data_IF_296859694671
#
_entry.id   IF_296859694671
#
_cell.length_a   1.000
_cell.length_b   1.000
_cell.length_c   1.000
_cell.angle_alpha   90.00
_cell.angle_beta   90.00
_cell.angle_gamma   90.00
#
_symmetry.space_group_name_H-M   'P 1'
#
loop_
_entity.id
_entity.type
_entity.pdbx_description
1 polymer ?
#
# COMPACT_ATOMS: atom_id res chain seq x y z
N UNK A 1 -0.73 -99.82 36.59
CA UNK A 1 0.20 -98.58 35.85
C UNK A 1 -0.95 -96.80 36.13
N UNK A 2 -0.59 -95.93 36.59
CA UNK A 2 -1.18 -94.64 37.27
C UNK A 2 -0.41 -93.90 36.17
N UNK A 3 -1.71 -93.34 35.65
CA UNK A 3 -1.72 -92.05 34.65
C UNK A 3 -1.79 -90.80 35.57
N UNK A 4 -1.10 -89.76 35.30
CA UNK A 4 -1.17 -88.86 36.07
C UNK A 4 -1.55 -87.57 35.27
N UNK A 5 -2.68 -86.70 35.50
CA UNK A 5 -2.89 -85.70 35.49
C UNK A 5 -2.45 -84.39 35.53
N UNK A 6 -1.57 -83.70 34.62
CA UNK A 6 -1.25 -82.77 34.57
C UNK A 6 -2.24 -81.66 34.31
N UNK A 7 -2.50 -80.51 35.83
CA UNK A 7 -3.59 -79.43 35.83
C UNK A 7 -2.59 -78.32 35.00
N UNK A 8 -3.55 -77.87 33.83
CA UNK A 8 -2.83 -76.64 33.65
C UNK A 8 -3.23 -75.45 33.68
N UNK A 9 -3.00 -74.42 34.76
CA UNK A 9 -3.58 -73.42 35.05
C UNK A 9 -3.32 -72.40 34.25
N UNK A 10 -4.12 -71.98 33.90
CA UNK A 10 -4.19 -70.32 32.91
C UNK A 10 -4.32 -69.39 33.63
N UNK A 11 -3.34 -68.54 34.01
CA UNK A 11 -3.44 -67.40 34.43
C UNK A 11 -3.70 -66.01 33.33
N UNK A 12 -5.07 -65.56 33.31
CA UNK A 12 -5.41 -64.47 32.95
C UNK A 12 -5.24 -63.19 33.06
N UNK A 13 -4.07 -62.08 32.58
CA UNK A 13 -3.91 -61.26 33.05
C UNK A 13 -4.85 -60.04 32.23
N UNK A 14 -5.20 -59.62 32.91
CA UNK A 14 -6.61 -58.33 32.64
C UNK A 14 -5.32 -56.92 32.80
N UNK A 15 -5.13 -56.46 31.28
CA UNK A 15 -4.60 -55.21 31.23
C UNK A 15 -5.60 -54.30 31.72
N UNK A 16 -5.65 -53.48 32.53
CA UNK A 16 -6.72 -52.44 32.50
C UNK A 16 -5.85 -51.45 31.85
N UNK A 17 -6.04 -50.95 30.62
CA UNK A 17 -5.62 -49.84 29.47
C UNK A 17 -6.30 -48.64 30.31
N UNK A 18 -5.59 -47.93 31.09
CA UNK A 18 -6.14 -46.75 31.65
C UNK A 18 -6.64 -45.82 30.97
N UNK A 19 -7.25 -45.15 29.90
CA UNK A 19 -6.99 -44.01 29.23
C UNK A 19 -7.07 -43.18 30.41
N UNK A 20 -5.95 -42.43 30.08
CA UNK A 20 -5.88 -40.85 30.72
C UNK A 20 -6.19 -40.01 30.24
N UNK A 21 -7.57 -39.67 30.03
CA UNK A 21 -8.46 -38.57 29.21
C UNK A 21 -7.62 -37.06 29.79
N UNK A 22 -6.47 -37.17 29.06
CA UNK A 22 -5.72 -35.18 28.96
C UNK A 22 -6.92 -34.08 28.73
N UNK A 23 -7.38 -33.76 29.63
CA UNK A 23 -8.12 -32.49 28.96
C UNK A 23 -6.87 -31.71 27.72
N UNK A 24 -7.25 -31.84 26.22
CA UNK A 24 -7.03 -31.12 25.69
C UNK A 24 -6.74 -29.39 25.70
N UNK A 25 -6.27 -28.27 26.66
CA UNK A 25 -6.59 -27.39 27.09
C UNK A 25 -6.35 -26.92 25.09
N UNK A 26 -8.11 -26.94 24.68
CA UNK A 26 -8.38 -26.02 23.36
C UNK A 26 -7.82 -24.49 23.58
N UNK A 27 -6.74 -24.24 23.27
CA UNK A 27 -6.85 -22.55 23.81
C UNK A 27 -7.59 -22.24 22.43
N UNK A 28 -8.74 -21.28 22.94
CA UNK A 28 -9.63 -20.84 22.06
C UNK A 28 -8.80 -19.14 21.87
N UNK A 29 -7.57 -19.36 21.17
CA UNK A 29 -6.79 -18.09 20.82
C UNK A 29 -6.40 -18.22 18.95
N UNK A 30 -7.09 -18.54 17.92
CA UNK A 30 -7.19 -17.69 16.71
C UNK A 30 -7.98 -17.78 16.14
N UNK A 31 -8.86 -17.22 16.34
CA UNK A 31 -9.74 -16.50 15.44
C UNK A 31 -8.48 -15.38 15.58
N UNK A 32 -7.60 -15.71 13.68
CA UNK A 32 -6.57 -15.08 13.32
C UNK A 32 -7.72 -13.68 12.64
N UNK A 33 -7.48 -12.87 13.56
CA UNK A 33 -7.87 -11.35 13.33
C UNK A 33 -6.83 -11.00 12.40
N UNK A 34 -7.18 -10.67 11.23
CA UNK A 34 -6.42 -10.26 10.21
C UNK A 34 -6.56 -9.07 10.46
N UNK A 35 -4.52 -8.35 10.93
CA UNK A 35 -4.40 -7.52 11.26
C UNK A 35 -5.37 -6.26 9.95
N UNK A 36 -5.57 -5.56 10.57
CA UNK A 36 -6.16 -4.41 9.49
C UNK A 36 -4.57 -3.60 8.71
N UNK A 37 -4.96 -3.82 7.63
CA UNK A 37 -4.14 -2.67 6.57
C UNK A 37 -4.60 -1.33 5.95
N UNK A 38 -3.60 -0.68 6.18
CA UNK A 38 -3.67 0.99 5.37
C UNK A 38 -2.77 1.39 4.59
N UNK A 39 -2.90 2.05 3.27
CA UNK A 39 -2.22 2.48 2.39
C UNK A 39 -1.81 3.81 2.59
N UNK A 40 -0.93 4.65 3.38
CA UNK A 40 -0.78 5.95 3.22
C UNK A 40 -0.10 6.27 1.81
N UNK A 41 -0.68 7.32 1.08
CA UNK A 41 0.21 7.72 -0.08
C UNK A 41 -0.11 9.00 -0.17
N UNK A 42 1.62 9.41 -0.87
CA UNK A 42 1.69 10.99 -1.19
C UNK A 42 1.89 11.18 -2.69
N UNK A 43 1.22 12.17 -3.07
CA UNK A 43 1.46 12.64 -4.60
C UNK A 43 2.38 13.93 -4.29
N UNK A 44 2.72 14.16 -5.89
CA UNK A 44 3.27 15.39 -6.28
C UNK A 44 4.91 15.68 -5.71
N UNK A 45 5.32 14.71 -4.80
CA UNK A 45 6.84 14.58 -4.33
C UNK A 45 7.87 13.99 -5.45
N UNK A 46 8.96 14.20 -5.17
CA UNK A 46 9.83 14.53 -4.13
C UNK A 46 9.67 15.97 -3.83
N UNK A 47 9.96 15.97 -2.40
CA UNK A 47 10.51 17.62 -2.25
C UNK A 47 11.75 17.18 -1.07
N UNK A 48 13.05 17.69 -1.15
CA UNK A 48 13.64 17.79 -0.54
C UNK A 48 13.96 17.79 1.04
N UNK A 49 12.75 18.68 1.58
CA UNK A 49 12.65 18.82 3.19
C UNK A 49 11.92 17.98 3.33
N UNK A 50 10.57 17.84 2.58
CA UNK A 50 9.72 17.40 3.69
C UNK A 50 9.18 16.16 3.19
N UNK A 51 9.67 15.47 1.83
CA UNK A 51 9.80 14.17 1.68
C UNK A 51 10.90 13.30 2.40
N UNK A 52 12.04 13.89 3.15
CA UNK A 52 12.66 13.44 3.53
C UNK A 52 12.60 13.25 5.35
N UNK A 53 11.99 14.05 6.12
CA UNK A 53 11.21 14.65 6.83
C UNK A 53 10.23 13.03 7.24
N UNK A 54 9.58 13.01 5.78
CA UNK A 54 8.52 12.00 5.80
C UNK A 54 9.42 10.26 6.23
N UNK A 55 10.01 10.42 4.85
CA UNK A 55 10.67 9.10 5.03
C UNK A 55 11.42 8.83 6.53
N UNK A 56 11.98 9.74 7.50
CA UNK A 56 12.56 9.39 8.56
C UNK A 56 11.73 9.11 9.76
N UNK A 57 10.32 9.56 9.71
CA UNK A 57 8.91 9.22 10.61
C UNK A 57 8.62 8.19 10.23
N UNK A 58 8.63 8.10 8.55
CA UNK A 58 8.20 6.16 8.52
C UNK A 58 9.36 5.01 9.15
N UNK A 59 10.26 5.26 8.90
CA UNK A 59 11.51 4.26 9.24
C UNK A 59 11.23 4.36 10.76
N UNK A 60 11.32 5.52 11.56
CA UNK A 60 10.78 4.79 13.07
C UNK A 60 9.16 4.05 13.66
N UNK A 61 8.93 3.75 12.75
CA UNK A 61 7.27 3.34 12.73
C UNK A 61 7.20 2.39 12.17
N UNK A 62 8.31 1.65 11.53
CA UNK A 62 8.13 0.56 10.57
C UNK A 62 7.15 0.53 9.65
N UNK A 63 6.61 1.92 9.10
CA UNK A 63 5.27 1.87 7.99
C UNK A 63 6.27 1.95 6.49
N UNK A 64 5.46 1.66 5.37
CA UNK A 64 5.56 1.46 4.38
C UNK A 64 4.55 2.63 3.71
N UNK A 65 4.57 2.57 2.97
CA UNK A 65 3.67 4.02 2.01
C UNK A 65 4.21 3.69 0.08
N UNK A 66 3.39 4.78 -0.18
CA UNK A 66 3.54 4.76 -1.48
C UNK A 66 3.52 5.98 -1.93
N UNK A 67 4.55 5.99 -2.95
CA UNK A 67 4.97 7.92 -3.81
C UNK A 67 4.73 7.74 -5.26
N UNK A 68 3.57 8.94 -5.50
CA UNK A 68 3.25 9.27 -6.78
C UNK A 68 3.60 10.39 -7.06
N UNK A 69 5.52 9.74 -7.62
CA UNK A 69 6.55 10.75 -7.89
C UNK A 69 5.92 11.85 -9.38
N UNK A 70 6.24 13.08 -9.71
CA UNK A 70 5.98 13.66 -10.74
C UNK A 70 7.71 13.97 -11.35
N UNK A 71 7.59 13.33 -12.32
CA UNK A 71 8.75 13.09 -13.36
C UNK A 71 9.64 14.30 -13.65
N UNK A 72 8.92 15.49 -13.63
CA UNK A 72 9.60 16.25 -14.21
C UNK A 72 10.84 16.99 -13.05
N UNK A 73 10.21 16.47 -11.90
CA UNK A 73 11.15 16.73 -10.55
C UNK A 73 12.54 16.32 -10.79
N UNK A 74 12.72 14.88 -11.55
CA UNK A 74 14.26 13.73 -11.67
C UNK A 74 14.48 14.20 -12.62
N UNK A 75 14.15 14.71 -13.86
CA UNK A 75 14.98 15.33 -14.96
C UNK A 75 16.04 16.16 -14.97
N UNK A 76 16.96 15.58 -15.41
CA UNK A 76 18.23 16.77 -15.56
C UNK A 76 18.06 18.13 -16.58
N UNK A 77 17.39 17.22 -17.93
CA UNK A 77 16.72 17.87 -18.42
C UNK A 77 15.39 19.36 -18.48
N UNK A 78 15.12 19.05 -17.18
CA UNK A 78 13.89 20.48 -16.73
C UNK A 78 14.50 21.29 -16.55
N UNK A 79 13.91 22.46 -17.23
CA UNK A 79 13.96 23.82 -16.95
C UNK A 79 13.31 24.12 -16.02
N UNK A 80 12.35 23.81 -14.92
CA UNK A 80 12.04 24.09 -13.83
C UNK A 80 12.99 23.77 -12.38
N UNK A 81 13.81 23.03 -12.64
CA UNK A 81 14.96 22.10 -11.67
C UNK A 81 16.25 22.89 -11.74
N UNK A 82 16.76 22.75 -10.76
CA UNK A 82 18.64 22.83 -10.89
C UNK A 82 18.80 21.45 -10.83
N UNK A 83 20.51 21.39 -11.15
CA UNK A 83 20.99 19.98 -11.65
C UNK A 83 21.51 19.46 -9.88
N UNK A 84 21.11 20.26 -9.19
CA UNK A 84 21.24 20.24 -7.35
C UNK A 84 20.17 19.71 -7.18
N UNK A 85 19.30 20.42 -7.60
CA UNK A 85 17.50 20.49 -7.01
C UNK A 85 17.32 18.56 -7.50
N UNK A 86 17.74 18.48 -8.57
CA UNK A 86 17.30 17.01 -9.67
C UNK A 86 17.85 15.99 -8.96
N UNK A 87 19.26 16.47 -8.55
CA UNK A 87 20.01 15.44 -7.83
C UNK A 87 19.38 14.65 -6.12
N UNK A 88 19.41 15.64 -5.78
CA UNK A 88 18.67 15.39 -4.29
C UNK A 88 16.91 14.73 -4.36
N UNK A 89 16.20 15.24 -5.29
CA UNK A 89 15.23 14.58 -5.70
C UNK A 89 15.28 12.91 -6.00
N UNK A 90 16.36 12.79 -6.93
CA UNK A 90 16.49 11.20 -7.19
C UNK A 90 17.16 10.47 -5.86
N UNK A 91 18.08 11.17 -5.09
CA UNK A 91 18.17 10.19 -3.87
C UNK A 91 17.94 9.75 -2.56
N UNK A 92 16.39 10.69 -3.33
CA UNK A 92 14.90 10.55 -2.10
C UNK A 92 14.39 9.18 -2.76
N UNK A 93 14.22 9.38 -4.43
CA UNK A 93 13.70 8.23 -4.66
C UNK A 93 14.55 7.43 -4.71
N UNK A 94 15.83 7.08 -4.77
CA UNK A 94 16.31 5.94 -4.49
C UNK A 94 16.45 5.23 -3.19
N UNK A 95 16.10 6.29 -1.89
CA UNK A 95 15.80 6.13 -0.83
C UNK A 95 14.66 5.26 -0.83
N UNK A 96 13.51 5.60 -0.95
CA UNK A 96 11.67 5.52 -0.70
C UNK A 96 12.10 3.66 -1.56
N UNK A 97 12.62 3.81 -2.60
CA UNK A 97 12.74 2.03 -3.26
C UNK A 97 13.60 1.28 -2.22
N UNK A 98 14.50 1.68 -1.89
CA UNK A 98 15.84 1.12 -0.83
C UNK A 98 15.03 0.43 0.49
N UNK A 99 14.32 2.12 0.97
CA UNK A 99 13.19 1.55 2.27
C UNK A 99 11.75 0.42 2.05
N UNK A 100 11.91 -0.02 0.83
CA UNK A 100 10.99 -0.60 0.83
C UNK A 100 9.14 -0.34 0.29
N UNK A 101 9.57 1.33 0.37
CA UNK A 101 8.05 1.93 -0.06
C UNK A 101 8.09 1.63 -1.52
N UNK A 102 6.63 1.98 -2.46
CA UNK A 102 6.58 1.90 -3.66
C UNK A 102 6.60 3.37 -4.25
N UNK A 103 7.02 3.02 -5.43
CA UNK A 103 7.50 4.42 -6.30
C UNK A 103 6.29 4.45 -7.65
N UNK A 104 5.75 5.21 -7.46
CA UNK A 104 4.42 5.31 -8.74
C UNK A 104 4.42 6.48 -9.69
N UNK A 105 3.72 6.59 -10.65
CA UNK A 105 3.70 7.71 -11.79
C UNK A 105 2.73 8.61 -10.95
N UNK A 106 3.04 9.82 -11.36
CA UNK A 106 2.18 11.22 -11.01
C UNK A 106 2.41 11.97 -12.20
N UNK A 107 2.06 11.21 -13.51
CA UNK A 107 2.69 12.09 -15.06
C UNK A 107 3.87 12.61 -14.66
N UNK A 108 4.57 13.54 -15.64
CA UNK A 108 5.98 14.05 -15.85
C UNK A 108 5.82 15.91 -15.51
N UNK A 109 4.84 16.26 -15.96
CA UNK A 109 4.40 17.60 -15.96
C UNK A 109 3.31 18.29 -14.80
N UNK A 110 2.96 17.26 -14.27
CA UNK A 110 1.66 17.05 -13.41
C UNK A 110 0.04 17.82 -14.19
N UNK A 111 0.42 17.53 -15.98
CA UNK A 111 -1.22 18.20 -16.42
C UNK A 111 -2.13 16.82 -16.37
N UNK A 112 -3.06 17.72 -16.32
CA UNK A 112 -4.32 17.23 -16.28
C UNK A 112 -4.80 16.20 -17.60
N UNK A 113 -4.22 15.07 -17.79
CA UNK A 113 -3.75 13.84 -18.38
C UNK A 113 -5.76 13.81 -19.38
N UNK A 114 -6.72 14.16 -19.05
CA UNK A 114 -7.97 13.63 -19.30
C UNK A 114 -8.17 14.72 -20.29
N UNK A 115 -7.42 16.37 -20.20
CA UNK A 115 -7.65 17.15 -21.14
C UNK A 115 -6.38 17.55 -21.90
N UNK A 116 -5.33 16.31 -22.00
CA UNK A 116 -3.87 16.08 -22.84
C UNK A 116 -4.46 15.60 -24.08
N UNK A 117 -3.80 15.61 -25.14
CA UNK A 117 -3.82 14.63 -26.08
C UNK A 117 -3.09 13.75 -25.84
N UNK A 118 -3.80 12.11 -26.60
CA UNK A 118 -3.09 10.92 -26.18
C UNK A 118 -1.61 10.87 -26.54
N UNK A 119 -0.78 11.44 -27.71
CA UNK A 119 0.42 11.80 -27.35
C UNK A 119 1.22 12.06 -26.62
N UNK A 120 0.63 13.36 -26.04
CA UNK A 120 1.37 14.20 -24.80
C UNK A 120 1.09 13.56 -23.63
N UNK A 121 -0.11 12.44 -22.95
CA UNK A 121 -0.43 11.85 -22.66
C UNK A 121 0.41 10.63 -22.35
N UNK A 122 0.72 9.51 -23.28
CA UNK A 122 1.97 8.57 -23.50
C UNK A 122 3.33 9.11 -23.15
N UNK A 123 3.76 10.48 -23.54
CA UNK A 123 4.88 11.12 -23.12
C UNK A 123 5.27 11.30 -21.70
N UNK A 124 3.76 12.33 -20.89
CA UNK A 124 3.85 12.23 -19.84
C UNK A 124 4.14 10.72 -18.79
N UNK A 125 3.42 9.87 -18.99
CA UNK A 125 3.75 8.43 -18.54
C UNK A 125 5.26 7.78 -18.84
N UNK A 126 5.42 7.61 -19.98
CA UNK A 126 6.26 7.17 -20.43
C UNK A 126 7.59 7.85 -19.91
N UNK A 127 7.95 8.91 -20.06
CA UNK A 127 8.93 9.57 -19.46
C UNK A 127 9.55 9.31 -18.00
N UNK A 128 8.27 9.70 -17.09
CA UNK A 128 8.03 9.44 -16.01
C UNK A 128 8.66 8.35 -15.38
N UNK A 129 7.76 6.97 -16.22
CA UNK A 129 8.21 5.67 -15.64
C UNK A 129 9.93 5.04 -15.86
N UNK A 130 10.22 6.07 -17.34
CA UNK A 130 11.52 5.83 -17.52
C UNK A 130 12.76 6.20 -16.33
N UNK A 131 12.43 7.28 -16.25
CA UNK A 131 13.12 8.29 -15.07
C UNK A 131 12.77 7.38 -13.71
N UNK A 132 11.50 7.00 -13.09
CA UNK A 132 11.76 5.84 -12.26
C UNK A 132 12.62 4.74 -11.96
N UNK A 133 12.04 3.85 -13.09
CA UNK A 133 12.70 2.82 -13.53
C UNK A 133 14.45 3.06 -13.57
N UNK A 134 15.07 4.24 -14.11
CA UNK A 134 16.30 4.51 -14.02
C UNK A 134 16.72 4.68 -12.60
N UNK A 135 16.26 5.13 -11.92
CA UNK A 135 16.80 5.28 -10.12
C UNK A 135 16.31 3.88 -9.52
N UNK A 136 15.54 3.42 -9.43
CA UNK A 136 14.60 2.50 -8.46
C UNK A 136 15.59 0.84 -9.21
N UNK A 137 15.83 0.87 -10.36
CA UNK A 137 16.00 -0.69 -10.77
C UNK A 137 14.72 -1.49 -10.92
N UNK A 138 13.22 -0.49 -10.80
CA UNK A 138 12.05 -1.34 -10.41
C UNK A 138 11.29 -1.03 -11.78
N UNK A 139 10.44 -1.85 -12.40
CA UNK A 139 9.52 -1.24 -13.17
C UNK A 139 8.21 -1.31 -12.10
N UNK A 140 7.80 0.25 -12.76
CA UNK A 140 6.52 1.06 -12.31
C UNK A 140 5.58 0.54 -12.87
N UNK A 141 4.67 -0.31 -11.72
CA UNK A 141 3.35 -0.75 -11.78
C UNK A 141 2.22 0.15 -11.43
N UNK A 142 2.30 1.13 -10.89
CA UNK A 142 1.12 1.95 -10.33
C UNK A 142 1.09 3.24 -10.96
N UNK A 143 0.08 3.87 -11.25
CA UNK A 143 -0.14 5.59 -11.69
C UNK A 143 -1.47 6.39 -10.63
N UNK A 144 -0.99 7.04 -10.53
CA UNK A 144 -2.31 8.26 -10.26
C UNK A 144 -2.27 9.40 -11.34
N UNK A 145 -3.40 9.80 -11.78
CA UNK A 145 -3.59 10.91 -12.57
C UNK A 145 -3.84 12.16 -11.87
N UNK A 146 -3.15 13.35 -12.46
CA UNK A 146 -3.02 14.50 -11.19
C UNK A 146 -4.55 14.84 -11.42
N UNK A 147 -4.71 15.24 -10.36
CA UNK A 147 -5.63 15.84 -9.79
C UNK A 147 -7.03 15.00 -9.72
N UNK A 148 -7.03 13.74 -9.82
CA UNK A 148 -8.23 12.75 -9.92
C UNK A 148 -8.66 12.98 -11.39
N UNK A 149 -7.83 13.89 -12.61
CA UNK A 149 -8.85 14.18 -13.58
C UNK A 149 -8.99 13.04 -14.98
N UNK A 150 -8.17 12.04 -14.82
CA UNK A 150 -8.86 11.10 -15.37
C UNK A 150 -9.08 9.74 -15.35
N UNK A 151 -9.22 9.69 -13.94
CA UNK A 151 -10.32 8.43 -13.26
C UNK A 151 -11.20 7.94 -13.71
N UNK A 152 -12.05 8.67 -14.49
CA UNK A 152 -13.46 8.36 -15.34
C UNK A 152 -12.73 8.59 -17.11
N UNK A 153 -11.61 8.39 -17.57
CA UNK A 153 -11.27 8.44 -19.25
C UNK A 153 -10.72 7.41 -19.12
N UNK A 154 -11.00 6.43 -19.55
CA UNK A 154 -10.66 5.05 -20.00
C UNK A 154 -9.80 4.85 -21.10
N UNK A 155 -9.59 5.85 -21.79
CA UNK A 155 -8.58 6.12 -23.23
C UNK A 155 -7.55 6.06 -22.45
N UNK A 156 -7.10 6.97 -21.05
CA UNK A 156 -6.06 7.25 -20.37
C UNK A 156 -5.06 6.35 -19.69
N UNK A 157 -6.51 5.35 -19.18
CA UNK A 157 -5.86 4.14 -18.78
C UNK A 157 -5.01 3.39 -19.94
N UNK A 158 -6.15 3.18 -20.70
CA UNK A 158 -5.77 1.65 -21.90
C UNK A 158 -4.65 2.56 -22.42
N UNK A 159 -3.85 3.86 -22.28
CA UNK A 159 -2.77 4.41 -23.01
C UNK A 159 -1.38 4.15 -21.71
N UNK A 160 -2.07 4.03 -19.94
CA UNK A 160 -0.93 3.78 -19.22
C UNK A 160 -1.15 1.99 -19.04
N UNK A 161 -1.48 1.34 -19.19
CA UNK A 161 -1.43 0.09 -19.25
C UNK A 161 -0.12 -0.58 -19.86
N UNK A 162 0.55 -1.13 -18.93
CA UNK A 162 -0.29 -2.39 -18.06
C UNK A 162 0.09 -1.65 -16.52
N UNK A 163 0.59 -0.28 -16.40
CA UNK A 163 0.37 0.44 -15.13
C UNK A 163 -1.32 0.13 -14.12
N UNK A 164 -1.20 -0.20 -13.06
CA UNK A 164 -2.37 -0.11 -12.48
C UNK A 164 -3.40 1.33 -11.98
N UNK A 165 -4.08 2.18 -12.53
CA UNK A 165 -4.85 3.20 -12.04
C UNK A 165 -5.46 3.27 -10.44
N UNK A 166 -4.82 3.94 -9.75
CA UNK A 166 -5.15 3.97 -8.14
C UNK A 166 -5.30 5.44 -7.85
N UNK A 167 -6.76 5.10 -6.88
CA UNK A 167 -7.31 6.52 -6.45
C UNK A 167 -6.81 6.46 -4.98
N UNK A 168 -7.86 6.82 -4.42
CA UNK A 168 -7.91 7.46 -2.82
C UNK A 168 -9.37 6.68 -2.21
N UNK A 169 -9.29 6.82 -1.11
CA UNK A 169 -10.74 6.12 -0.25
C UNK A 169 -11.70 7.78 -0.47
N UNK A 170 -12.68 6.88 0.79
CA UNK A 170 -13.86 7.49 0.88
C UNK A 170 -14.02 9.36 1.12
N UNK A 171 -12.70 10.01 1.55
CA UNK A 171 -12.52 11.16 2.02
C UNK A 171 -11.26 11.59 1.27
N UNK A 172 -11.18 13.17 1.42
CA UNK A 172 -10.01 13.70 0.84
C UNK A 172 -9.95 15.14 1.95
N UNK A 173 -8.56 14.48 2.49
CA UNK A 173 -7.91 15.88 3.16
C UNK A 173 -7.59 16.97 2.96
N UNK A 174 -7.66 17.23 2.02
CA UNK A 174 -7.76 18.39 1.50
C UNK A 174 -6.15 19.06 2.32
N UNK A 175 -4.87 18.27 2.36
CA UNK A 175 -3.91 18.82 2.82
C UNK A 175 -3.26 19.48 2.16
N UNK A 176 -3.36 19.63 1.01
CA UNK A 176 -2.68 20.89 0.19
C UNK A 176 -3.85 22.37 0.10
N UNK A 177 -4.93 22.43 0.77
CA UNK A 177 -5.54 23.36 1.34
C UNK A 177 -5.25 23.82 2.64
N UNK A 178 -5.87 22.72 3.45
CA UNK A 178 -5.94 22.56 4.66
C UNK A 178 -4.81 22.45 5.49
N UNK A 179 -4.40 23.32 6.65
CA UNK A 179 -3.35 23.67 7.41
C UNK A 179 -3.26 23.15 8.59
N UNK A 180 -4.51 23.15 9.21
CA UNK A 180 -4.94 22.08 10.38
C UNK A 180 -4.46 21.16 10.92
N UNK A 181 -3.69 20.94 11.20
CA UNK A 181 -3.21 19.11 11.63
C UNK A 181 -4.27 18.96 12.02
N UNK A 182 -4.23 19.17 13.29
CA UNK A 182 -5.33 18.36 14.19
C UNK A 182 -6.48 17.96 13.65
N UNK A 183 -7.45 18.90 12.82
CA UNK A 183 -8.71 18.82 11.94
C UNK A 183 -8.25 17.55 11.22
N UNK A 184 -6.61 17.21 10.60
CA UNK A 184 -7.04 16.13 9.30
C UNK A 184 -6.78 14.74 9.64
N UNK A 185 -6.12 15.32 11.14
CA UNK A 185 -5.62 13.65 11.82
C UNK A 185 -6.82 13.19 12.36
N UNK A 186 -7.23 14.18 12.60
CA UNK A 186 -9.16 13.41 13.08
C UNK A 186 -10.26 12.86 12.09
N UNK A 187 -9.93 13.80 11.27
CA UNK A 187 -10.72 13.14 9.64
C UNK A 187 -10.08 11.67 9.47
N UNK A 188 -8.57 11.27 9.32
CA UNK A 188 -8.33 10.64 9.07
C UNK A 188 -8.57 9.46 10.18
N UNK A 189 -7.96 9.47 11.31
CA UNK A 189 -8.37 8.35 11.96
C UNK A 189 -9.91 8.27 12.52
N UNK A 190 -11.36 8.99 12.22
CA UNK A 190 -12.34 8.50 12.51
C UNK A 190 -13.04 7.74 11.25
N UNK A 191 -12.48 8.07 9.93
CA UNK A 191 -12.74 7.43 8.78
C UNK A 191 -11.94 6.01 8.17
N UNK A 192 -10.81 6.04 8.67
CA UNK A 192 -10.09 5.03 8.11
C UNK A 192 -10.65 3.76 8.49
N UNK A 193 -10.46 2.51 7.61
CA UNK A 193 -10.86 1.37 7.59
C UNK A 193 -9.90 0.13 7.44
N UNK A 194 -9.96 -0.93 7.36
CA UNK A 194 -9.14 -1.95 7.18
C UNK A 194 -9.10 -2.18 5.60
N UNK A 195 -8.14 -1.82 5.13
CA UNK A 195 -8.19 -1.74 3.60
C UNK A 195 -8.26 -0.38 2.33
N UNK A 196 -8.27 0.62 3.42
CA UNK A 196 -8.49 2.16 2.70
C UNK A 196 -6.83 2.05 2.09
N UNK A 197 -6.73 2.98 1.40
CA UNK A 197 -6.10 4.26 0.70
C UNK A 197 -6.45 5.80 0.78
N UNK A 198 -5.18 5.94 1.48
CA UNK A 198 -5.06 7.55 1.92
C UNK A 198 -4.51 7.98 0.96
N UNK A 199 -5.01 9.71 0.81
CA UNK A 199 -4.11 10.66 0.30
C UNK A 199 -3.89 11.79 0.77
N UNK A 200 -2.23 11.86 0.39
CA UNK A 200 -1.84 13.24 1.20
C UNK A 200 -0.94 13.55 0.30
N UNK A 201 0.08 15.08 0.11
CA UNK A 201 0.83 15.69 -0.59
C UNK A 201 2.12 15.61 0.45
N UNK A 202 3.39 14.79 -0.11
CA UNK A 202 4.84 15.17 0.39
C UNK A 202 5.28 16.73 0.32
N UNK A 203 4.58 17.63 -0.02
CA UNK A 203 5.31 18.61 -0.61
C UNK A 203 4.77 19.97 0.99
N UNK A 204 4.15 19.36 1.87
CA UNK A 204 3.92 20.37 3.29
C UNK A 204 4.26 19.97 4.36
N UNK A 205 4.77 20.78 5.33
CA UNK A 205 5.18 20.19 6.65
C UNK A 205 3.91 19.85 7.31
N UNK A 206 2.96 20.28 7.49
CA UNK A 206 1.49 19.88 8.03
C UNK A 206 0.80 18.34 7.37
N UNK A 207 0.80 18.15 5.65
CA UNK A 207 0.64 16.77 5.51
C UNK A 207 1.72 15.64 6.46
N UNK A 208 2.85 16.05 6.22
CA UNK A 208 3.55 15.12 6.90
C UNK A 208 3.31 14.74 8.57
N UNK A 209 3.20 16.10 9.31
CA UNK A 209 2.76 16.21 10.49
C UNK A 209 1.44 15.14 10.43
N UNK A 210 0.36 15.56 9.98
CA UNK A 210 -0.64 14.58 9.97
C UNK A 210 -0.67 13.21 9.50
N UNK A 211 -0.10 12.75 8.72
CA UNK A 211 0.58 11.59 8.30
C UNK A 211 1.54 10.85 9.61
N UNK A 212 2.03 11.37 10.24
CA UNK A 212 2.68 10.77 11.05
C UNK A 212 2.10 10.68 12.44
N UNK A 213 1.41 11.56 12.61
CA UNK A 213 0.34 11.88 13.93
C UNK A 213 -1.19 10.77 13.87
N UNK A 214 -1.50 10.43 12.55
CA UNK A 214 -2.71 9.30 12.40
C UNK A 214 -1.65 8.13 12.32
N UNK A 215 -0.84 7.89 11.82
CA UNK A 215 -0.03 6.34 12.42
C UNK A 215 0.15 5.82 13.37
N UNK A 216 0.59 7.24 14.47
CA UNK A 216 0.76 7.02 15.71
C UNK A 216 -0.36 6.55 15.99
N UNK A 217 -1.84 7.26 16.08
CA UNK A 217 -3.19 6.39 16.55
C UNK A 217 -3.74 5.46 15.93
N UNK A 218 -3.34 5.38 14.84
CA UNK A 218 -3.93 4.07 14.03
C UNK A 218 -2.92 3.13 14.29
N UNK A 219 -1.79 2.90 14.86
CA UNK A 219 -0.97 2.01 15.12
C UNK A 219 -1.26 1.32 16.60
N UNK A 220 -1.96 2.03 17.47
CA UNK A 220 -2.54 2.04 19.05
C UNK A 220 -4.00 1.62 18.11
N UNK A 221 -4.47 1.28 17.62
CA UNK A 221 -5.92 0.58 17.13
C UNK A 221 -5.36 -0.81 16.48
N UNK A 222 -4.35 -1.10 16.31
CA UNK A 222 -3.60 -2.21 15.32
C UNK A 222 -3.51 -2.26 13.82
N UNK A 223 -3.26 -0.66 13.51
CA UNK A 223 -3.24 -0.80 12.17
C UNK A 223 -1.86 -0.79 11.69
N UNK A 224 -1.24 -2.09 10.04
CA UNK A 224 -0.35 -1.79 9.37
C UNK A 224 -0.35 -0.91 8.58
N UNK A 225 0.88 -0.63 8.48
CA UNK A 225 0.94 0.81 7.15
C UNK A 225 1.92 -0.24 6.38
N UNK A 226 1.22 -0.30 5.07
CA UNK A 226 1.63 -1.27 3.91
C UNK A 226 1.27 -0.43 2.43
N UNK A 227 2.32 -0.44 1.69
CA UNK A 227 2.22 -0.08 0.21
C UNK A 227 1.00 -0.51 -0.39
N UNK A 228 0.72 0.11 -1.34
CA UNK A 228 -0.59 0.26 -2.15
C UNK A 228 -0.51 -1.42 -2.93
N UNK A 229 0.89 -2.16 -3.59
CA UNK A 229 1.53 -2.88 -4.10
C UNK A 229 1.04 -3.97 -3.09
N UNK A 230 1.68 -4.14 -1.74
CA UNK A 230 1.27 -5.23 -0.76
C UNK A 230 -0.19 -5.25 -0.55
N UNK A 231 -1.21 -3.77 -0.49
CA UNK A 231 -2.41 -4.12 0.01
C UNK A 231 -3.13 -4.26 -1.40
N UNK A 232 -3.13 -4.56 -2.50
CA UNK A 232 -3.73 -4.50 -3.42
C UNK A 232 -3.85 -6.27 -3.71
N UNK A 233 -2.09 -6.31 -3.81
CA UNK A 233 -2.32 -7.96 -3.73
C UNK A 233 -2.50 -9.02 -2.20
N UNK A 234 -3.24 -8.25 -1.67
CA UNK A 234 -2.98 -8.98 -0.60
C UNK A 234 -4.37 -10.52 -0.52
N UNK A 235 -4.90 -10.43 -1.53
CA UNK A 235 -6.00 -11.47 -2.00
C UNK A 235 -5.60 -12.34 -3.19
N UNK A 236 -4.48 -11.51 -4.09
CA UNK A 236 -4.43 -12.19 -5.40
C UNK A 236 -3.70 -13.87 -5.28
N UNK A 237 -3.23 -14.71 -3.99
CA UNK A 237 -3.43 -15.89 -3.51
C UNK A 237 -4.29 -16.81 -3.76
N UNK A 238 -5.87 -16.15 -4.21
CA UNK A 238 -6.87 -16.74 -4.64
C UNK A 238 -6.98 -16.58 -6.30
N UNK A 239 -5.93 -16.76 -7.17
CA UNK A 239 -5.91 -16.39 -8.14
C UNK A 239 -6.74 -15.32 -9.40
N UNK A 240 -6.60 -14.02 -8.55
CA UNK A 240 -6.92 -12.48 -9.13
C UNK A 240 -5.81 -11.82 -9.44
N UNK A 241 -5.93 -10.97 -10.72
CA UNK A 241 -5.34 -10.59 -11.57
C UNK A 241 -5.24 -9.46 -11.34
N UNK A 242 -5.13 -7.97 -11.14
CA UNK A 242 -5.30 -6.31 -11.07
C UNK A 242 -5.22 -6.50 -12.62
N UNK A 243 -6.52 -5.98 -13.43
CA UNK A 243 -6.93 -5.44 -14.90
C UNK A 243 -6.86 -3.57 -15.08
N UNK A 244 -5.36 -3.31 -15.60
CA UNK A 244 -5.20 -2.09 -15.55
C UNK A 244 -6.25 -0.97 -16.33
N UNK A 245 -7.13 -1.63 -17.04
CA UNK A 245 -8.29 -0.61 -17.44
C UNK A 245 -9.37 -0.52 -16.15
N UNK A 246 -9.23 -1.35 -14.64
CA UNK A 246 -10.01 -0.45 -13.52
C UNK A 246 -9.65 -0.06 -12.69
N UNK A 247 -10.09 1.24 -12.23
CA UNK A 247 -9.77 2.03 -10.96
C UNK A 247 -9.33 1.42 -9.90
N UNK A 248 -8.48 1.24 -9.18
CA UNK A 248 -8.66 0.50 -7.26
C UNK A 248 -8.33 1.90 -6.58
N UNK A 249 -9.60 1.97 -6.21
CA UNK A 249 -9.72 2.93 -4.70
C UNK A 249 -9.80 1.90 -3.10
N UNK A 250 -9.96 2.95 -2.70
CA UNK A 250 -10.47 1.93 -1.04
C UNK A 250 -10.96 0.40 -1.29
N UNK A 251 -10.03 -0.40 -0.21
CA UNK A 251 -10.77 -1.82 -0.28
C UNK A 251 -11.83 -2.28 0.95
N UNK A 252 -13.20 -1.98 0.97
CA UNK A 252 -13.47 -2.21 2.04
C UNK A 252 -14.22 -3.74 1.67
N UNK A 253 -14.00 -4.62 2.35
CA UNK A 253 -14.85 -6.33 2.10
C UNK A 253 -14.34 -6.75 1.10
N UNK A 254 -13.15 -6.37 0.53
CA UNK A 254 -12.35 -7.23 -0.74
C UNK A 254 -13.69 -7.21 -1.96
N UNK A 255 -14.30 -6.26 -1.75
CA UNK A 255 -15.64 -6.37 -3.37
C UNK A 255 -14.93 -5.47 -4.58
N UNK A 256 -14.18 -5.25 -5.13
CA UNK A 256 -13.80 -4.33 -6.09
C UNK A 256 -14.92 -4.60 -7.03
N UNK A 257 -15.84 -5.05 -6.59
CA UNK A 257 -17.47 -5.08 -7.62
C UNK A 257 -18.22 -3.79 -7.34
N UNK A 258 -17.75 -2.74 -6.48
CA UNK A 258 -18.59 -1.31 -6.51
C UNK A 258 -17.85 -0.20 -7.05
N UNK A 259 -16.86 -0.77 -7.67
CA UNK A 259 -15.96 0.62 -8.97
C UNK A 259 -16.66 0.85 -10.01
N UNK A 260 -18.33 -0.15 -10.52
CA UNK A 260 -18.86 0.35 -11.08
C UNK A 260 -19.51 1.71 -10.55
N UNK A 261 -18.97 2.81 -10.79
CA UNK A 261 -19.33 4.60 -11.51
C UNK A 261 -19.30 5.09 -12.13
N UNK A 262 -20.08 5.04 -13.23
CA UNK A 262 -19.98 5.66 -14.90
C UNK A 262 -19.37 6.78 -14.80
#
# INVERSE_FOLDING_TARGET
>A
MRKKHLLKTIFSIWIIMSCAFFPVKVSADSADSIQPMVAFTFDDGPNKIYTKKLLDGLAKRNAKATFFVVGEKLDYESKTQTAQTTKENRELVARMAAEGHTVANHSYSHCWLSKSTPQKVTYELRKTSQLIEEITGKEVKYMRPPGGSALTALWVRNIAAPMITVCWGYYDTRDWECRNVEKMVNMIVENTFDGDIILLHDNYETSVETALSAMDILAKKGYRFVTVDELLNRNTGCGWTLDPTRIYCTMKDGDYSRLKRT
#
